data_IF_897860809659
#
_entry.id   IF_897860809659
#
_cell.length_a   1.000
_cell.length_b   1.000
_cell.length_c   1.000
_cell.angle_alpha   90.00
_cell.angle_beta   90.00
_cell.angle_gamma   90.00
#
_symmetry.space_group_name_H-M   'P 1'
#
loop_
_entity.id
_entity.type
_entity.pdbx_description
1 polymer ?
#
# COMPACT_ATOMS: atom_id res chain seq x y z
N UNK A 1 15.14 -0.78 14.60
CA UNK A 1 16.04 -1.06 12.86
C UNK A 1 14.50 -0.46 12.35
N UNK A 2 14.07 0.58 11.61
CA UNK A 2 12.83 0.57 10.93
C UNK A 2 13.17 -0.12 9.97
N UNK A 3 12.55 -1.11 9.01
CA UNK A 3 13.03 -1.97 7.67
C UNK A 3 12.62 -0.92 6.26
N UNK A 4 13.46 -0.88 5.85
CA UNK A 4 13.45 0.09 4.67
C UNK A 4 12.51 0.00 3.63
N UNK A 5 12.40 -1.52 3.69
CA UNK A 5 11.57 -1.61 2.46
C UNK A 5 10.19 -1.52 2.81
N UNK A 6 9.59 -1.84 4.12
CA UNK A 6 8.54 -2.00 4.54
C UNK A 6 8.07 0.28 4.69
N UNK A 7 9.04 0.84 4.94
CA UNK A 7 9.19 2.21 4.69
C UNK A 7 8.86 2.52 3.40
N UNK A 8 9.70 2.17 2.48
CA UNK A 8 9.01 2.30 0.99
C UNK A 8 7.40 1.86 0.58
N UNK A 9 6.98 0.73 0.95
CA UNK A 9 6.39 0.37 0.84
C UNK A 9 4.96 1.04 1.30
N UNK A 10 5.07 1.53 2.45
CA UNK A 10 3.94 2.03 3.17
C UNK A 10 3.86 3.44 1.88
N UNK A 11 4.93 4.04 1.99
CA UNK A 11 5.09 5.16 1.31
C UNK A 11 4.26 5.05 -0.59
N UNK A 12 4.82 4.06 -0.63
CA UNK A 12 4.32 3.71 -2.03
C UNK A 12 3.06 3.73 -2.33
N UNK A 13 2.11 2.62 -1.24
CA UNK A 13 0.65 2.74 -1.01
C UNK A 13 0.03 4.16 -1.44
N UNK A 14 0.71 5.17 -0.12
CA UNK A 14 0.02 6.31 -0.55
C UNK A 14 0.09 7.23 -1.72
N UNK A 15 1.48 7.12 -2.17
CA UNK A 15 1.34 7.83 -3.58
C UNK A 15 0.36 7.10 -4.70
N UNK A 16 0.39 5.39 -4.92
CA UNK A 16 -0.49 5.16 -5.52
C UNK A 16 -2.01 5.73 -5.37
N UNK A 17 -2.21 5.71 -4.31
CA UNK A 17 -3.87 6.37 -3.90
C UNK A 17 -3.69 7.60 -4.79
N UNK A 18 -2.64 8.74 -4.53
CA UNK A 18 -2.77 9.78 -4.39
C UNK A 18 -2.62 10.26 -5.68
N UNK A 19 -2.19 9.67 -6.45
CA UNK A 19 -1.29 9.59 -8.33
C UNK A 19 -2.63 9.52 -8.60
N UNK A 20 -3.55 8.68 -8.17
CA UNK A 20 -4.73 7.97 -9.13
C UNK A 20 -6.26 8.81 -8.89
N UNK A 21 -6.19 9.50 -8.05
CA UNK A 21 -7.20 10.33 -7.73
C UNK A 21 -7.69 9.29 -6.33
N UNK A 22 -7.72 8.36 -5.66
CA UNK A 22 -8.41 7.81 -5.04
C UNK A 22 -8.51 8.42 -3.61
N UNK A 23 -10.03 8.28 -2.83
CA UNK A 23 -10.31 8.20 -1.50
C UNK A 23 -9.76 7.03 -1.22
N UNK A 24 -10.00 7.28 0.24
CA UNK A 24 -9.81 6.29 1.29
C UNK A 24 -10.35 4.92 1.00
N UNK A 25 -11.14 5.35 1.19
CA UNK A 25 -12.40 4.11 0.71
C UNK A 25 -12.33 3.07 -0.32
N UNK A 26 -12.16 3.82 -1.89
CA UNK A 26 -11.45 3.01 -2.76
C UNK A 26 -10.24 2.47 -2.91
N UNK A 27 -9.41 2.76 -2.05
CA UNK A 27 -7.87 2.61 -1.95
C UNK A 27 -8.28 1.37 -0.97
N UNK A 28 -9.06 1.34 0.09
CA UNK A 28 -8.97 0.37 1.35
C UNK A 28 -9.58 -0.91 0.27
N UNK A 29 -10.78 -0.54 -0.59
CA UNK A 29 -11.23 -1.78 -1.04
C UNK A 29 -10.58 -2.61 -2.28
N UNK A 30 -9.52 -1.66 -2.71
CA UNK A 30 -8.75 -2.02 -3.65
C UNK A 30 -7.50 -3.19 -2.91
N UNK A 31 -7.04 -2.54 -1.90
CA UNK A 31 -6.19 -3.23 -0.92
C UNK A 31 -6.92 -4.65 0.25
N UNK A 32 -8.08 -4.82 -0.13
CA UNK A 32 -8.75 -5.91 0.73
C UNK A 32 -8.95 -5.82 2.07
N UNK A 33 -8.48 -4.49 3.01
CA UNK A 33 -8.51 -4.02 4.26
C UNK A 33 -9.75 -3.26 4.59
N UNK A 34 -9.62 -2.45 5.74
CA UNK A 34 -10.60 -1.52 6.69
C UNK A 34 -9.66 -0.20 6.16
N UNK A 35 -10.35 0.85 6.24
CA UNK A 35 -9.90 2.46 6.15
C UNK A 35 -9.06 2.82 7.21
N UNK A 36 -9.43 2.15 8.36
CA UNK A 36 -8.50 2.38 9.85
C UNK A 36 -6.70 1.74 9.25
N UNK A 37 -6.88 0.57 8.95
CA UNK A 37 -5.82 -0.50 8.05
C UNK A 37 -5.25 0.01 7.14
N UNK A 38 -5.83 0.76 6.62
CA UNK A 38 -4.77 1.76 4.95
C UNK A 38 -4.37 2.90 5.66
N UNK A 39 -5.16 3.64 6.90
CA UNK A 39 -4.29 4.94 7.58
C UNK A 39 -3.04 4.47 7.76
N UNK A 40 -2.90 3.48 8.60
CA UNK A 40 -1.66 3.07 9.73
C UNK A 40 -1.04 2.74 8.59
N UNK A 41 -1.15 2.12 7.27
CA UNK A 41 -0.25 1.61 6.25
C UNK A 41 0.35 3.00 5.50
N UNK A 42 -0.53 4.06 5.46
CA UNK A 42 0.00 5.09 5.10
C UNK A 42 0.41 6.03 5.69
N UNK A 43 0.88 5.85 7.16
CA UNK A 43 1.39 6.25 8.19
C UNK A 43 2.93 5.85 8.96
N UNK A 44 3.20 4.87 7.77
CA UNK A 44 4.54 4.20 7.80
C UNK A 44 4.61 2.82 8.36
N UNK A 45 3.67 1.78 8.93
CA UNK A 45 3.45 1.07 9.63
C UNK A 45 2.33 0.34 9.30
N UNK A 46 2.89 -1.28 9.30
CA UNK A 46 1.58 -2.38 8.87
C UNK A 46 0.78 -2.83 10.06
N UNK A 47 -0.43 -2.98 9.43
CA UNK A 47 -1.45 -3.57 10.30
C UNK A 47 -0.94 -4.97 10.94
N UNK A 48 -1.32 -5.87 12.10
CA UNK A 48 -0.94 -6.94 12.29
C UNK A 48 -1.44 -8.37 11.55
N UNK A 49 -2.90 -7.97 11.28
CA UNK A 49 -3.18 -8.71 9.57
C UNK A 49 -2.86 -8.64 8.82
N UNK A 50 -1.65 -7.48 8.24
CA UNK A 50 -1.42 -7.20 7.04
C UNK A 50 -1.03 -8.80 6.51
N UNK A 51 -1.17 -9.25 5.33
CA UNK A 51 -0.94 -10.32 4.33
C UNK A 51 -0.13 -10.09 3.08
N UNK A 52 0.48 -10.98 2.35
CA UNK A 52 0.89 -10.67 1.36
C UNK A 52 -0.28 -10.52 0.12
N UNK A 53 -1.08 -10.44 0.33
CA UNK A 53 -2.23 -10.58 -0.45
C UNK A 53 -2.51 -9.42 -0.81
N UNK A 54 -2.27 -8.30 -0.23
CA UNK A 54 -2.17 -6.53 -0.14
C UNK A 54 -1.19 -6.40 -1.16
N UNK A 55 -0.29 -6.98 -1.68
CA UNK A 55 0.79 -6.57 -2.62
C UNK A 55 0.60 -6.98 -4.05
N UNK A 56 -0.10 -8.48 -4.14
CA UNK A 56 -0.28 -8.87 -5.07
C UNK A 56 -1.72 -8.13 -5.74
N UNK A 57 -3.02 -7.50 -4.77
CA UNK A 57 -3.79 -6.65 -4.98
C UNK A 57 -3.64 -5.46 -6.01
N UNK A 58 -2.68 -4.73 -5.43
CA UNK A 58 -1.81 -3.21 -5.79
C UNK A 58 -1.40 -3.80 -7.19
N UNK A 59 -0.06 -4.51 -7.20
CA UNK A 59 0.83 -4.46 -8.46
C UNK A 59 -0.24 -4.83 -10.01
N UNK A 60 -1.50 -6.05 -9.48
CA UNK A 60 -2.53 -6.30 -10.27
C UNK A 60 -3.13 -5.32 -10.47
N UNK A 61 -3.71 -4.30 -10.03
CA UNK A 61 -4.81 -3.28 -10.13
C UNK A 61 -4.06 -2.01 -10.76
N UNK A 62 -2.77 -1.74 -10.69
CA UNK A 62 -1.75 -0.47 -11.01
C UNK A 62 -1.30 -0.93 -12.41
N UNK A 63 -1.38 -2.18 -12.74
CA UNK A 63 -0.30 -2.72 -13.80
C UNK A 63 1.10 -2.05 -13.49
N UNK A 64 1.36 -2.67 -12.58
CA UNK A 64 2.85 -2.20 -11.84
C UNK A 64 3.71 -3.67 -11.82
N UNK A 65 5.12 -3.63 -12.04
CA UNK A 65 6.01 -4.74 -11.48
C UNK A 65 5.97 -5.01 -10.01
N UNK A 66 6.05 -6.74 -9.22
CA UNK A 66 5.72 -6.05 -7.64
C UNK A 66 6.88 -5.40 -7.04
N UNK A 67 8.54 -5.66 -7.54
CA UNK A 67 9.09 -4.42 -7.26
C UNK A 67 9.55 -3.35 -6.77
N UNK A 68 8.28 -2.52 -7.49
CA UNK A 68 8.26 -1.21 -7.86
C UNK A 68 6.97 -0.16 -6.08
N UNK A 69 6.90 -1.99 -5.55
CA UNK A 69 5.91 -1.85 -4.41
C UNK A 69 7.25 -1.28 -3.31
N UNK A 70 8.46 -2.12 -3.60
CA UNK A 70 9.22 -1.63 -2.30
C UNK A 70 10.50 -1.00 -3.10
N UNK A 71 10.72 -0.05 -4.20
CA UNK A 71 11.62 0.65 -4.54
C UNK A 71 10.60 2.15 -4.64
N UNK A 72 11.68 2.92 -4.40
CA UNK A 72 10.52 4.52 -4.28
C UNK A 72 10.09 4.64 -5.71
N UNK A 73 8.95 4.89 -5.43
CA UNK A 73 8.17 5.58 -7.09
C UNK A 73 7.93 7.23 -7.39
#
# INVERSE_FOLDING_TARGET
MTNKEISIFCNNVKILRKRNGLNREEMAHICGISVPELIQIEQGSLPKSITVDIAIRLFRHFDISPENLFRPL
#
